data_IF_955389673748
#
_entry.id   IF_955389673748
#
_cell.length_a   1.000
_cell.length_b   1.000
_cell.length_c   1.000
_cell.angle_alpha   90.00
_cell.angle_beta   90.00
_cell.angle_gamma   90.00
#
_symmetry.space_group_name_H-M   'P 1'
#
loop_
_entity.id
_entity.type
_entity.pdbx_description
1 polymer ?
#
# COMPACT_ATOMS: atom_id res chain seq x y z
N UNK A 1 -1.47 -4.84 -6.70
CA UNK A 1 -0.35 -6.37 -7.50
C UNK A 1 -0.61 -6.98 -6.57
N UNK A 2 -0.18 -7.45 -5.28
CA UNK A 2 -0.02 -8.47 -4.35
C UNK A 2 -1.32 -8.86 -4.06
N UNK A 3 -2.31 -8.16 -3.52
CA UNK A 3 -3.88 -8.17 -3.54
C UNK A 3 -4.57 -9.05 -4.54
N UNK A 4 -4.79 -8.11 -5.60
CA UNK A 4 -5.20 -8.79 -6.47
C UNK A 4 -4.57 -10.21 -7.09
N UNK A 5 -3.83 -10.97 -7.46
CA UNK A 5 -2.79 -11.96 -7.83
C UNK A 5 -2.55 -12.79 -6.72
N UNK A 6 -3.20 -12.84 -5.08
CA UNK A 6 -3.25 -13.65 -4.03
C UNK A 6 -4.75 -14.36 -3.92
N UNK A 7 -5.79 -13.22 -4.03
CA UNK A 7 -7.19 -13.35 -4.46
C UNK A 7 -7.14 -14.68 -5.55
N UNK A 8 -6.32 -14.50 -6.87
CA UNK A 8 -6.72 -15.15 -7.69
C UNK A 8 -6.07 -16.12 -8.06
N UNK A 9 -5.10 -16.56 -6.82
CA UNK A 9 -4.30 -18.22 -6.35
C UNK A 9 -5.50 -18.55 -5.80
N UNK A 10 -5.85 -17.61 -4.80
CA UNK A 10 -7.06 -19.00 -3.89
C UNK A 10 -8.26 -18.82 -4.58
N UNK A 11 -8.52 -18.01 -5.33
CA UNK A 11 -9.87 -18.35 -6.27
C UNK A 11 -9.71 -19.56 -7.56
N UNK A 12 -8.24 -19.71 -8.27
CA UNK A 12 -7.27 -21.13 -8.39
C UNK A 12 -7.66 -21.81 -7.85
N UNK A 13 -7.75 -21.74 -6.77
CA UNK A 13 -7.40 -23.07 -5.29
C UNK A 13 -8.90 -23.70 -5.48
N UNK A 14 -10.36 -22.75 -5.32
CA UNK A 14 -11.75 -22.50 -5.33
C UNK A 14 -12.16 -23.50 -6.40
N UNK A 15 -11.56 -22.92 -7.65
CA UNK A 15 -11.88 -23.36 -9.03
C UNK A 15 -11.44 -24.94 -9.23
N UNK A 16 -10.38 -25.21 -8.40
CA UNK A 16 -9.66 -26.45 -9.10
C UNK A 16 -8.73 -26.28 -10.79
N UNK A 17 -8.65 -24.88 -10.68
CA UNK A 17 -8.12 -24.44 -11.78
C UNK A 17 -6.36 -24.15 -12.29
N UNK A 18 -5.83 -24.51 -13.42
CA UNK A 18 -4.41 -24.26 -13.41
C UNK A 18 -4.47 -22.60 -13.62
N UNK A 19 -3.33 -21.92 -12.81
CA UNK A 19 -3.46 -20.31 -12.80
C UNK A 19 -2.34 -20.42 -14.03
N UNK A 20 -2.31 -19.30 -14.86
CA UNK A 20 -1.66 -18.61 -15.49
C UNK A 20 -0.85 -17.50 -15.19
N UNK A 21 0.22 -17.45 -15.09
CA UNK A 21 1.10 -16.38 -14.39
C UNK A 21 0.50 -14.64 -15.31
N UNK A 22 0.17 -14.18 -14.04
CA UNK A 22 -0.96 -12.86 -14.28
C UNK A 22 -0.20 -11.46 -14.85
N UNK A 23 -0.78 -11.44 -16.15
CA UNK A 23 -0.07 -9.78 -17.16
C UNK A 23 -0.54 -8.82 -15.92
N UNK A 24 0.21 -7.88 -15.45
CA UNK A 24 0.19 -6.96 -14.76
C UNK A 24 -0.70 -5.57 -15.60
N UNK A 25 -0.93 -4.66 -14.92
CA UNK A 25 -1.53 -3.35 -15.97
C UNK A 25 -0.76 -2.22 -16.08
N UNK A 26 -0.46 -2.16 -17.35
CA UNK A 26 0.24 -1.29 -17.97
C UNK A 26 -0.10 0.35 -18.52
N UNK A 27 -1.69 -0.01 -18.26
CA UNK A 27 -2.40 0.94 -18.62
C UNK A 27 -2.99 2.12 -18.01
N UNK A 28 -2.89 1.70 -16.32
CA UNK A 28 -3.41 3.01 -15.29
C UNK A 28 -2.45 3.74 -14.76
N UNK A 29 -2.84 4.87 -14.05
CA UNK A 29 -1.99 6.12 -13.89
C UNK A 29 -0.54 6.03 -13.96
N UNK A 30 -0.06 4.86 -13.83
CA UNK A 30 1.81 4.81 -13.29
C UNK A 30 2.37 4.45 -14.62
N UNK A 31 1.40 3.92 -15.24
CA UNK A 31 2.08 3.70 -17.00
C UNK A 31 2.96 3.01 -16.78
N UNK A 32 3.45 2.22 -16.30
CA UNK A 32 4.33 0.88 -15.27
C UNK A 32 4.30 0.04 -16.72
N UNK A 33 5.23 -0.81 -17.07
CA UNK A 33 5.73 -1.27 -18.12
C UNK A 33 5.89 -2.83 -17.71
N UNK A 34 6.56 -2.71 -16.72
CA UNK A 34 7.07 -4.25 -15.76
C UNK A 34 5.91 -5.34 -16.26
N UNK A 35 6.11 -6.44 -16.55
CA UNK A 35 5.89 -8.13 -16.47
C UNK A 35 5.96 -8.59 -15.08
N UNK A 36 5.24 -9.33 -15.25
CA UNK A 36 5.55 -10.19 -13.88
C UNK A 36 6.69 -10.29 -13.52
N UNK A 37 7.63 -10.98 -14.26
CA UNK A 37 9.31 -12.00 -13.47
C UNK A 37 9.65 -10.30 -13.31
N UNK A 38 9.22 -9.23 -13.64
CA UNK A 38 9.99 -7.63 -13.48
C UNK A 38 10.07 -6.92 -12.41
N UNK A 39 9.11 -7.84 -11.71
CA UNK A 39 8.46 -7.07 -9.89
C UNK A 39 9.08 -8.17 -9.01
N UNK A 40 8.20 -9.70 -9.30
CA UNK A 40 8.45 -11.07 -8.59
C UNK A 40 9.63 -11.68 -8.94
N UNK A 41 9.85 -13.08 -8.19
CA UNK A 41 10.60 -13.87 -8.83
C UNK A 41 9.85 -14.97 -8.98
N UNK A 42 9.31 -14.97 -10.73
CA UNK A 42 8.44 -16.09 -11.23
C UNK A 42 8.85 -16.97 -10.91
N UNK A 43 9.99 -18.07 -10.93
CA UNK A 43 10.58 -19.73 -10.44
C UNK A 43 9.95 -19.68 -8.90
N UNK A 44 10.06 -19.15 -8.03
CA UNK A 44 10.29 -19.02 -6.88
C UNK A 44 8.44 -19.35 -6.77
N UNK A 45 7.48 -18.06 -7.11
CA UNK A 45 6.25 -18.22 -7.35
C UNK A 45 5.82 -19.44 -7.91
N UNK A 46 5.97 -19.98 -8.89
CA UNK A 46 5.07 -21.57 -9.13
C UNK A 46 5.59 -22.22 -8.37
N UNK A 47 7.06 -22.55 -8.08
CA UNK A 47 7.72 -24.00 -7.26
C UNK A 47 7.30 -23.05 -5.46
N UNK A 48 6.91 -22.35 -4.86
CA UNK A 48 6.36 -22.10 -3.81
C UNK A 48 4.83 -22.86 -3.80
N UNK A 49 4.18 -22.46 -4.80
CA UNK A 49 2.48 -22.89 -5.46
C UNK A 49 2.34 -24.16 -5.67
N UNK A 50 3.54 -24.96 -5.77
CA UNK A 50 3.38 -26.26 -6.67
C UNK A 50 2.01 -27.22 -6.04
N UNK A 51 2.57 -27.55 -5.22
CA UNK A 51 1.45 -28.28 -3.81
C UNK A 51 0.07 -27.56 -3.38
N UNK A 52 -0.09 -26.40 -3.97
CA UNK A 52 -1.55 -25.72 -3.54
C UNK A 52 -2.13 -25.69 -5.22
N UNK A 53 -1.66 -24.89 -5.94
CA UNK A 53 -2.46 -24.49 -6.94
C UNK A 53 -1.07 -24.92 -8.44
N UNK A 54 -1.79 -25.08 -9.83
CA UNK A 54 -0.79 -25.39 -10.71
C UNK A 54 -0.80 -24.01 -11.39
N UNK A 55 0.80 -23.93 -11.21
CA UNK A 55 0.77 -22.19 -11.92
C UNK A 55 1.80 -22.87 -13.45
N UNK A 56 1.24 -22.17 -14.46
CA UNK A 56 2.16 -22.15 -15.84
C UNK A 56 2.28 -21.02 -16.30
N UNK A 57 3.70 -20.39 -17.00
CA UNK A 57 3.77 -19.61 -17.51
C UNK A 57 3.31 -19.03 -18.43
N UNK A 58 2.71 -19.19 -19.41
CA UNK A 58 1.88 -19.46 -20.58
C UNK A 58 0.43 -20.25 -20.40
N UNK A 59 -0.27 -19.72 -21.68
CA UNK A 59 -1.24 -20.31 -21.65
C UNK A 59 -0.61 -21.96 -23.04
N UNK A 60 -1.43 -22.56 -22.37
CA UNK A 60 -0.71 -24.23 -23.16
C UNK A 60 -1.25 -23.84 -25.23
N UNK A 61 -0.16 -24.18 -26.20
CA UNK A 61 -0.51 -23.76 -27.14
C UNK A 61 -2.00 -24.11 -27.59
N UNK A 62 -2.23 -25.24 -27.18
CA UNK A 62 -3.56 -26.11 -27.76
C UNK A 62 -4.54 -24.86 -27.46
N UNK A 63 -4.93 -24.17 -26.32
CA UNK A 63 -5.64 -22.91 -25.69
C UNK A 63 -6.03 -22.22 -26.37
N UNK A 64 -4.94 -22.04 -27.14
CA UNK A 64 -5.06 -20.03 -27.36
C UNK A 64 -6.14 -20.63 -28.84
N UNK A 65 -6.56 -21.19 -29.28
CA UNK A 65 -7.52 -20.79 -30.10
C UNK A 65 -9.05 -21.29 -29.12
N UNK A 66 -9.01 -22.30 -28.32
CA UNK A 66 -9.85 -22.55 -27.24
C UNK A 66 -11.08 -21.24 -27.08
N UNK A 67 -12.18 -21.77 -26.93
CA UNK A 67 -13.33 -20.59 -26.55
C UNK A 67 -13.19 -20.12 -25.13
N UNK A 68 -12.71 -18.69 -24.80
CA UNK A 68 -12.22 -17.60 -24.17
C UNK A 68 -13.04 -17.10 -23.24
N UNK A 69 -13.39 -16.69 -22.34
CA UNK A 69 -14.08 -15.32 -21.76
C UNK A 69 -13.41 -14.50 -20.71
N UNK A 70 -13.86 -13.47 -20.92
CA UNK A 70 -13.20 -11.93 -19.81
C UNK A 70 -14.51 -11.89 -19.30
N UNK A 71 -14.06 -12.13 -18.11
CA UNK A 71 -15.24 -11.69 -16.77
C UNK A 71 -14.73 -10.38 -15.75
N UNK A 72 -15.57 -9.68 -15.18
CA UNK A 72 -15.28 -9.09 -14.60
C UNK A 72 -15.89 -9.59 -13.05
N UNK A 73 -15.26 -10.30 -12.39
CA UNK A 73 -16.17 -11.31 -10.96
C UNK A 73 -16.48 -10.11 -9.94
N UNK A 74 -17.65 -10.64 -9.15
CA UNK A 74 -18.36 -9.63 -8.62
C UNK A 74 -17.45 -9.26 -7.13
N UNK A 75 -16.90 -7.92 -6.94
CA UNK A 75 -16.17 -7.14 -5.71
C UNK A 75 -16.45 -8.39 -4.48
N UNK A 76 -15.98 -8.93 -3.86
CA UNK A 76 -15.37 -9.42 -2.28
C UNK A 76 -16.73 -10.55 -1.98
N UNK A 77 -16.44 -11.27 -3.94
CA UNK A 77 -17.19 -12.50 -3.47
C UNK A 77 -16.51 -13.58 -2.24
N UNK A 78 -17.52 -15.06 -1.87
CA UNK A 78 -17.53 -15.76 -1.15
C UNK A 78 -17.06 -16.92 -2.13
N UNK A 79 -16.71 -18.08 -1.46
CA UNK A 79 -16.65 -19.46 -2.47
C UNK A 79 -17.76 -19.62 -3.33
N UNK A 80 -19.01 -19.77 -2.53
CA UNK A 80 -20.56 -20.13 -3.47
C UNK A 80 -20.45 -19.21 -4.37
N UNK A 81 -19.72 -18.10 -4.48
CA UNK A 81 -20.39 -17.47 -6.12
C UNK A 81 -19.50 -18.33 -7.03
N UNK A 82 -17.97 -18.30 -6.41
CA UNK A 82 -17.36 -18.79 -7.83
C UNK A 82 -17.65 -20.31 -8.04
N UNK A 83 -18.11 -21.03 -7.11
CA UNK A 83 -19.18 -22.11 -6.96
C UNK A 83 -19.89 -22.83 -8.53
N UNK A 84 -20.53 -21.55 -7.58
CA UNK A 84 -21.98 -22.38 -8.17
C UNK A 84 -22.37 -20.84 -9.66
N UNK A 85 -21.77 -19.96 -9.91
CA UNK A 85 -21.59 -18.62 -11.16
C UNK A 85 -20.43 -19.00 -12.04
N UNK A 86 -19.13 -19.32 -11.44
CA UNK A 86 -18.09 -18.98 -11.96
C UNK A 86 -17.71 -20.69 -12.51
N UNK A 87 -17.82 -21.93 -11.77
CA UNK A 87 -17.19 -23.31 -12.48
C UNK A 87 -18.30 -23.27 -13.42
N UNK A 88 -19.43 -23.12 -13.37
CA UNK A 88 -20.20 -23.94 -14.65
C UNK A 88 -19.75 -23.30 -15.73
N UNK A 89 -19.10 -22.20 -16.32
CA UNK A 89 -18.69 -21.68 -17.25
C UNK A 89 -17.70 -22.81 -17.90
N UNK A 90 -16.70 -23.78 -16.94
CA UNK A 90 -15.80 -24.43 -17.54
C UNK A 90 -16.87 -25.54 -18.61
N UNK A 91 -18.12 -25.56 -18.13
CA UNK A 91 -18.36 -26.78 -19.50
C UNK A 91 -18.97 -26.27 -21.19
N UNK A 92 -18.39 -24.83 -21.14
CA UNK A 92 -18.42 -24.11 -22.12
C UNK A 92 -17.30 -23.38 -23.00
N UNK A 93 -16.30 -22.93 -21.72
CA UNK A 93 -15.12 -22.06 -21.96
C UNK A 93 -14.14 -22.84 -21.55
N UNK A 94 -13.27 -22.82 -22.11
CA UNK A 94 -11.62 -23.52 -21.59
C UNK A 94 -10.66 -22.67 -20.68
N UNK A 95 -11.19 -21.22 -20.83
CA UNK A 95 -10.11 -20.50 -20.47
C UNK A 95 -10.83 -19.26 -19.78
N UNK A 96 -10.51 -18.57 -18.43
CA UNK A 96 -11.56 -17.71 -18.27
C UNK A 96 -10.48 -16.43 -17.83
N UNK A 97 -10.55 -15.19 -18.68
CA UNK A 97 -9.18 -14.15 -18.18
C UNK A 97 -10.16 -13.50 -16.80
N UNK A 98 -9.72 -13.18 -16.04
CA UNK A 98 -10.42 -12.47 -14.80
C UNK A 98 -9.78 -11.15 -15.27
N UNK A 99 -10.69 -9.85 -15.37
CA UNK A 99 -10.40 -8.96 -16.06
C UNK A 99 -10.48 -7.87 -14.60
N UNK A 100 -9.58 -7.23 -14.14
CA UNK A 100 -9.44 -6.18 -12.73
C UNK A 100 -9.63 -6.71 -11.61
N UNK A 101 -8.57 -7.68 -11.18
CA UNK A 101 -8.93 -9.00 -10.40
C UNK A 101 -8.60 -8.17 -8.50
N UNK A 102 -8.49 -7.13 -8.52
CA UNK A 102 -8.80 -6.15 -7.52
C UNK A 102 -10.11 -6.49 -6.65
N UNK A 103 -9.68 -6.72 -4.85
CA UNK A 103 -10.75 -7.21 -4.21
C UNK A 103 -12.11 -8.11 -5.07
N UNK A 104 -12.01 -9.27 -5.59
CA UNK A 104 -12.64 -9.60 -6.08
C UNK A 104 -12.82 -10.95 -5.14
N UNK A 105 -11.96 -11.61 -3.93
CA UNK A 105 -12.32 -12.52 -2.89
C UNK A 105 -13.08 -11.54 -2.02
N UNK A 106 -13.74 -12.55 -0.87
CA UNK A 106 -14.06 -11.77 0.34
C UNK A 106 -13.01 -11.58 1.45
N UNK A 107 -13.12 -10.89 2.15
CA UNK A 107 -11.90 -11.25 3.29
C UNK A 107 -12.37 -11.87 4.21
N UNK A 108 -13.97 -12.06 4.84
CA UNK A 108 -14.26 -12.99 6.13
C UNK A 108 -14.93 -13.72 5.00
N UNK A 109 -15.26 -15.37 6.14
CA UNK A 109 -15.69 -16.32 5.73
C UNK A 109 -15.30 -17.22 4.89
N UNK A 110 -13.96 -16.77 4.30
CA UNK A 110 -13.55 -17.96 3.56
C UNK A 110 -13.07 -19.77 4.17
N UNK A 111 -13.04 -20.44 3.98
CA UNK A 111 -12.31 -22.02 4.16
C UNK A 111 -11.26 -21.08 5.10
N UNK A 112 -10.28 -22.09 6.20
CA UNK A 112 -8.89 -21.59 6.82
C UNK A 112 -7.92 -21.62 6.05
N UNK A 113 -8.09 -22.56 5.39
CA UNK A 113 -6.91 -23.81 4.10
C UNK A 113 -6.79 -22.27 2.83
N UNK A 114 -7.68 -21.58 2.38
CA UNK A 114 -7.95 -21.17 1.48
C UNK A 114 -7.26 -19.22 2.08
N UNK A 115 -7.89 -19.43 3.53
CA UNK A 115 -7.24 -17.88 4.15
C UNK A 115 -6.07 -18.07 3.90
N UNK A 116 -5.57 -19.22 4.42
CA UNK A 116 -4.06 -19.19 4.55
C UNK A 116 -3.21 -19.31 3.13
N UNK A 117 -3.72 -19.70 2.23
CA UNK A 117 -3.34 -19.66 1.06
C UNK A 117 -3.05 -18.56 0.52
N UNK A 118 -4.06 -17.88 0.35
CA UNK A 118 -4.22 -15.96 0.23
C UNK A 118 -3.29 -15.55 0.82
N UNK A 119 -2.44 -15.89 2.41
CA UNK A 119 -1.96 -15.10 3.26
C UNK A 119 -0.40 -15.57 2.67
N UNK A 120 -0.06 -16.76 2.58
CA UNK A 120 1.23 -17.54 1.87
C UNK A 120 1.61 -16.83 0.93
N UNK A 121 0.88 -16.66 -0.02
CA UNK A 121 0.70 -16.45 -1.30
C UNK A 121 1.04 -14.82 -1.35
N UNK A 122 0.41 -13.58 -0.53
CA UNK A 122 0.69 -12.49 -0.38
C UNK A 122 1.61 -11.96 -0.15
N UNK A 123 2.47 -12.58 0.91
CA UNK A 123 3.60 -12.26 2.41
C UNK A 123 5.07 -13.62 1.37
N UNK A 124 4.56 -14.73 0.99
CA UNK A 124 5.61 -15.64 1.03
C UNK A 124 6.25 -16.03 -0.60
N UNK A 125 4.98 -16.39 -1.49
CA UNK A 125 5.03 -16.54 -2.74
C UNK A 125 5.88 -15.10 -3.88
N UNK A 126 4.63 -13.96 -3.32
CA UNK A 126 5.02 -13.17 -3.84
C UNK A 126 6.06 -12.29 -3.77
N UNK A 127 7.44 -12.87 -3.45
CA UNK A 127 8.87 -12.84 -3.29
C UNK A 127 9.14 -11.44 -4.36
N UNK A 128 9.99 -10.49 -4.45
CA UNK A 128 10.06 -9.08 -4.97
C UNK A 128 11.48 -10.09 -5.79
N UNK A 129 11.93 -9.99 -7.45
CA UNK A 129 12.66 -10.43 -8.48
C UNK A 129 14.00 -9.97 -7.48
N UNK A 130 14.90 -11.07 -7.58
CA UNK A 130 16.19 -10.87 -7.52
C UNK A 130 17.34 -9.46 -7.42
N UNK A 131 17.00 -8.79 -8.59
CA UNK A 131 17.72 -7.70 -8.56
C UNK A 131 17.14 -6.51 -7.23
N UNK A 132 15.98 -6.74 -6.99
CA UNK A 132 14.68 -5.61 -6.07
C UNK A 132 15.46 -6.18 -5.04
N UNK A 133 15.29 -7.55 -4.34
CA UNK A 133 15.39 -7.76 -3.17
C UNK A 133 17.00 -7.49 -2.95
N UNK A 134 18.48 -7.69 -4.04
CA UNK A 134 19.54 -7.42 -3.17
C UNK A 134 20.09 -6.12 -3.35
N UNK A 135 18.99 -5.09 -4.05
CA UNK A 135 19.26 -3.68 -3.52
C UNK A 135 18.78 -2.95 -2.35
N UNK A 136 17.15 -3.58 -2.29
CA UNK A 136 16.65 -3.53 -0.86
C UNK A 136 17.44 -4.00 0.43
N UNK A 137 17.91 -5.12 -0.02
CA UNK A 137 18.30 -5.67 1.68
C UNK A 137 19.41 -4.49 1.28
N UNK A 138 20.22 -3.83 0.51
CA UNK A 138 21.70 -3.40 0.84
C UNK A 138 21.09 -1.92 1.03
N UNK A 139 20.34 -1.63 0.77
CA UNK A 139 19.39 -0.18 1.31
C UNK A 139 19.14 0.07 3.20
N UNK A 140 18.41 -1.54 3.24
CA UNK A 140 18.21 -1.75 4.32
C UNK A 140 19.28 -1.78 5.39
N UNK A 141 20.83 -2.45 4.81
CA UNK A 141 21.72 -2.54 5.92
C UNK A 141 22.53 -0.95 5.78
N UNK A 142 22.41 -0.01 5.44
CA UNK A 142 23.01 1.07 4.79
C UNK A 142 22.02 2.41 5.51
N UNK A 143 20.50 1.64 5.48
CA UNK A 143 19.98 2.52 6.70
C UNK A 143 19.86 2.18 8.00
N UNK A 144 20.30 0.69 8.24
CA UNK A 144 20.65 0.21 9.59
C UNK A 144 21.71 0.88 10.35
N UNK A 145 23.23 1.28 9.14
CA UNK A 145 23.86 1.63 9.78
C UNK A 145 24.07 3.09 10.49
N UNK A 146 22.57 4.16 9.92
CA UNK A 146 22.70 5.05 11.27
C UNK A 146 21.66 4.63 12.89
N UNK A 147 21.71 3.04 12.75
CA UNK A 147 20.61 3.14 13.99
C UNK A 147 19.36 2.65 13.74
N UNK A 148 18.54 2.05 15.13
CA UNK A 148 17.00 1.75 14.67
C UNK A 148 16.46 2.70 14.23
N UNK A 149 15.75 2.33 13.17
CA UNK A 149 14.83 3.27 12.33
C UNK A 149 13.47 3.44 12.25
N UNK A 150 12.61 4.79 11.78
CA UNK A 150 11.26 4.59 11.29
C UNK A 150 11.25 4.90 9.89
N UNK A 151 10.36 3.91 9.56
CA UNK A 151 9.96 3.47 7.99
C UNK A 151 8.85 4.77 7.92
N UNK A 152 8.62 5.79 7.54
CA UNK A 152 7.56 6.84 7.39
C UNK A 152 6.94 6.46 5.72
N UNK A 153 5.98 5.48 5.67
CA UNK A 153 5.43 5.72 4.46
C UNK A 153 4.42 6.96 4.40
N UNK A 154 5.71 8.09 3.70
CA UNK A 154 4.82 9.70 3.17
C UNK A 154 3.67 9.83 2.04
N UNK A 155 2.52 9.51 1.83
CA UNK A 155 1.32 9.68 0.83
C UNK A 155 1.27 11.63 0.90
N UNK A 156 2.13 11.93 0.53
CA UNK A 156 2.44 13.91 0.39
C UNK A 156 2.42 13.58 -0.86
N UNK A 157 2.34 12.99 -1.78
CA UNK A 157 2.33 13.07 -3.52
C UNK A 157 1.00 13.43 -4.29
N UNK A 158 1.72 14.84 -5.31
CA UNK A 158 0.63 15.21 -5.92
C UNK A 158 -0.31 14.65 -6.44
N UNK A 159 -0.48 13.48 -6.98
CA UNK A 159 -1.75 12.30 -7.56
C UNK A 159 -2.70 12.33 -6.07
N UNK A 160 -2.10 12.10 -5.17
CA UNK A 160 -2.84 11.81 -3.67
C UNK A 160 -3.79 12.95 -3.09
N UNK A 161 -2.71 13.84 -3.15
CA UNK A 161 -3.69 15.08 -2.80
C UNK A 161 -4.50 15.79 -3.74
N UNK A 162 -4.31 15.37 -4.99
CA UNK A 162 -5.62 16.04 -6.05
C UNK A 162 -6.54 15.02 -5.98
N UNK A 163 -6.63 13.62 -5.86
CA UNK A 163 -7.53 13.29 -5.72
C UNK A 163 -8.37 12.49 -4.36
N UNK A 164 -7.76 13.18 -3.28
CA UNK A 164 -8.51 13.40 -1.80
C UNK A 164 -8.88 15.09 -1.41
N UNK A 165 -9.02 15.92 -2.98
CA UNK A 165 -8.93 17.37 -2.52
C UNK A 165 -8.36 18.08 -1.05
N UNK A 166 -7.51 17.59 -0.78
CA UNK A 166 -6.66 18.04 0.40
C UNK A 166 -5.75 19.20 0.15
N UNK A 167 -5.70 20.26 0.69
CA UNK A 167 -5.84 21.45 0.86
C UNK A 167 -4.52 22.13 1.79
N UNK A 168 -5.00 21.61 2.53
CA UNK A 168 -4.42 22.38 3.99
C UNK A 168 -2.62 22.22 3.96
N UNK A 169 -1.98 23.60 4.58
CA UNK A 169 -0.45 23.85 4.20
C UNK A 169 -0.30 24.08 2.77
N UNK A 170 -1.13 23.96 1.50
CA UNK A 170 -0.75 24.44 0.16
C UNK A 170 -0.98 26.46 0.30
N UNK A 171 -0.65 26.56 -0.76
CA UNK A 171 -0.93 28.17 -1.28
C UNK A 171 -2.06 27.69 -2.09
N UNK A 172 -2.60 29.30 -2.38
CA UNK A 172 -4.13 29.13 -3.13
C UNK A 172 -3.14 28.58 -4.97
N UNK A 173 -1.85 28.78 -5.23
CA UNK A 173 -1.75 28.36 -6.30
C UNK A 173 -1.73 26.98 -6.60
N UNK A 174 -1.02 26.07 -5.80
CA UNK A 174 -1.27 25.01 -5.64
C UNK A 174 -2.29 24.32 -5.25
N UNK A 175 -3.24 24.65 -4.74
CA UNK A 175 -4.52 24.60 -4.19
C UNK A 175 -5.17 24.28 -6.10
N UNK A 176 -5.34 25.10 -6.77
CA UNK A 176 -5.97 25.37 -7.80
C UNK A 176 -5.48 24.22 -8.68
N UNK A 177 -4.29 24.31 -8.98
CA UNK A 177 -2.81 23.33 -9.56
C UNK A 177 -3.92 21.55 -9.47
N UNK A 178 -3.87 21.25 -8.17
CA UNK A 178 -4.09 20.31 -7.50
C UNK A 178 -6.19 19.83 -8.14
N UNK A 179 -6.68 21.01 -8.07
CA UNK A 179 -7.97 21.11 -8.43
C UNK A 179 -8.24 20.82 -9.69
N UNK A 180 -7.61 21.60 -10.92
CA UNK A 180 -7.11 21.16 -12.09
C UNK A 180 -6.77 20.01 -12.71
N UNK A 181 -5.86 19.18 -11.81
CA UNK A 181 -5.41 17.66 -11.68
C UNK A 181 -6.48 16.90 -11.80
N UNK A 182 -7.20 17.41 -10.36
CA UNK A 182 -8.57 16.54 -10.10
C UNK A 182 -9.69 16.37 -11.33
N UNK A 183 -9.88 17.62 -11.93
CA UNK A 183 -10.85 17.89 -12.98
C UNK A 183 -10.56 17.07 -14.16
N UNK A 184 -9.24 17.37 -14.74
CA UNK A 184 -8.77 16.96 -16.03
C UNK A 184 -8.70 15.18 -15.89
N UNK A 185 -8.29 14.56 -14.57
CA UNK A 185 -8.44 13.05 -14.77
C UNK A 185 -9.77 12.40 -14.73
N UNK A 186 -10.34 11.87 -16.28
CA UNK A 186 -11.40 11.65 -16.40
C UNK A 186 -12.18 10.45 -15.81
N UNK A 187 -11.55 9.49 -15.28
CA UNK A 187 -11.98 8.40 -14.44
C UNK A 187 -12.13 8.37 -12.68
N UNK A 188 -11.59 9.78 -12.55
CA UNK A 188 -12.04 10.00 -10.76
C UNK A 188 -13.66 10.79 -11.42
N UNK A 189 -13.97 9.93 -10.37
CA UNK A 189 -15.58 10.24 -10.08
C UNK A 189 -16.06 11.55 -9.62
N UNK A 190 -15.47 12.15 -8.58
CA UNK A 190 -15.49 12.74 -7.41
C UNK A 190 -14.07 13.95 -8.04
N UNK A 191 -15.39 15.31 -8.23
CA UNK A 191 -14.60 16.24 -8.73
C UNK A 191 -14.89 17.38 -7.49
N UNK A 192 -16.02 17.93 -7.12
CA UNK A 192 -16.27 18.76 -6.02
C UNK A 192 -15.49 18.01 -4.65
N UNK A 193 -14.71 18.52 -3.75
CA UNK A 193 -14.35 18.15 -2.61
C UNK A 193 -14.55 19.36 -1.96
N UNK A 194 -14.99 18.99 -0.87
CA UNK A 194 -14.69 20.08 0.16
C UNK A 194 -13.53 19.32 0.99
N UNK A 195 -12.03 20.59 1.01
CA UNK A 195 -10.89 19.92 1.51
C UNK A 195 -10.83 20.30 3.16
N UNK A 196 -11.93 20.99 4.09
CA UNK A 196 -11.91 21.07 5.18
C UNK A 196 -12.72 19.98 5.85
N UNK A 197 -13.60 19.61 4.94
CA UNK A 197 -14.53 18.41 5.35
C UNK A 197 -13.44 17.00 4.94
N UNK A 198 -13.05 16.67 4.08
CA UNK A 198 -11.81 15.67 4.34
C UNK A 198 -10.94 15.74 4.82
N UNK A 199 -10.77 17.05 5.50
CA UNK A 199 -9.37 17.29 7.06
C UNK A 199 -10.17 17.08 7.87
N UNK A 200 -10.92 17.72 8.48
CA UNK A 200 -11.68 17.25 9.82
C UNK A 200 -12.87 15.57 10.07
N UNK A 201 -12.64 15.00 8.87
CA UNK A 201 -12.79 13.85 8.90
C UNK A 201 -11.46 12.75 9.09
N UNK A 202 -9.98 12.94 9.06
CA UNK A 202 -9.31 12.26 8.36
C UNK A 202 -8.82 11.51 7.35
N UNK A 203 -9.53 11.77 6.04
CA UNK A 203 -9.48 11.31 5.20
C UNK A 203 -8.44 11.98 4.06
N UNK A 204 -7.89 13.15 4.41
CA UNK A 204 -6.81 13.86 4.37
C UNK A 204 -5.48 12.37 4.58
N UNK A 205 -4.11 12.42 4.22
CA UNK A 205 -2.86 12.47 4.32
C UNK A 205 -2.35 13.31 5.47
N UNK A 206 -1.71 13.26 6.59
CA UNK A 206 -0.95 14.18 7.40
C UNK A 206 0.09 14.73 6.76
N UNK A 207 0.29 16.21 6.50
CA UNK A 207 1.50 16.92 5.62
C UNK A 207 2.77 16.77 6.64
N UNK A 208 3.75 16.57 5.99
CA UNK A 208 5.32 16.86 7.10
C UNK A 208 5.21 17.43 7.90
N UNK A 209 4.49 18.32 8.49
CA UNK A 209 4.72 19.50 9.52
C UNK A 209 3.62 18.44 10.43
N UNK A 210 2.82 17.84 10.09
CA UNK A 210 2.06 17.21 11.46
C UNK A 210 2.54 15.61 11.66
N UNK A 211 3.60 15.02 10.53
CA UNK A 211 3.86 14.23 10.87
C UNK A 211 5.24 14.25 11.38
N UNK A 212 6.07 15.59 11.15
CA UNK A 212 7.17 16.03 12.35
C UNK A 212 6.68 15.72 14.23
N UNK A 213 5.26 17.23 13.99
CA UNK A 213 4.46 16.59 15.40
C UNK A 213 4.33 15.67 15.92
N UNK A 214 3.56 14.64 15.15
CA UNK A 214 3.26 13.41 15.76
C UNK A 214 4.64 12.71 16.25
N UNK A 215 5.65 12.27 15.26
CA UNK A 215 6.52 11.60 16.08
C UNK A 215 7.19 12.12 17.52
N UNK A 216 7.09 13.33 17.36
CA UNK A 216 8.22 14.36 18.58
C UNK A 216 6.93 13.64 19.57
N UNK A 217 5.53 14.09 19.40
CA UNK A 217 4.38 14.25 20.83
C UNK A 217 4.49 12.35 20.91
N UNK A 218 5.17 11.37 20.04
CA UNK A 218 5.21 10.01 20.32
C UNK A 218 6.59 9.57 20.92
N UNK A 219 7.47 11.07 21.55
CA UNK A 219 8.43 10.53 22.33
C UNK A 219 9.82 10.36 21.46
N UNK A 220 9.88 10.34 20.38
CA UNK A 220 10.76 10.14 19.17
C UNK A 220 12.01 11.35 19.07
N UNK A 221 13.20 10.68 19.69
CA UNK A 221 14.13 12.18 19.49
C UNK A 221 14.68 12.40 18.37
N UNK A 222 14.85 13.77 18.34
CA UNK A 222 15.50 14.59 17.02
C UNK A 222 17.04 13.89 15.95
N UNK A 223 17.52 12.76 17.13
CA UNK A 223 18.59 11.72 16.28
C UNK A 223 18.28 10.93 15.81
N UNK A 224 16.54 10.46 15.86
CA UNK A 224 15.83 8.78 14.91
C UNK A 224 16.02 9.34 13.57
N UNK A 225 16.64 8.37 13.24
CA UNK A 225 16.32 8.46 11.76
C UNK A 225 15.40 8.09 10.98
N UNK A 226 15.12 8.32 10.08
CA UNK A 226 13.66 8.38 9.64
C UNK A 226 14.00 8.23 8.14
N UNK A 227 13.46 7.15 7.40
CA UNK A 227 13.45 6.50 6.09
C UNK A 227 12.16 6.51 5.46
N UNK A 228 12.16 7.89 4.56
CA UNK A 228 10.94 8.26 3.53
C UNK A 228 10.77 7.43 2.37
N UNK A 229 9.20 6.51 2.59
CA UNK A 229 9.01 5.70 1.77
C UNK A 229 7.40 6.41 0.66
N UNK A 230 8.19 7.39 -0.49
CA UNK A 230 7.08 7.59 -0.85
C UNK A 230 7.73 7.71 -2.31
N UNK A 231 6.73 8.44 -3.61
CA UNK A 231 7.05 9.06 -4.54
C UNK A 231 7.61 10.36 -4.36
N UNK A 232 7.61 11.11 -4.88
CA UNK A 232 8.13 12.22 -5.20
C UNK A 232 6.88 13.10 -4.28
N UNK A 233 7.39 14.22 -3.67
CA UNK A 233 6.65 14.61 -2.48
C UNK A 233 6.46 16.35 -3.19
N UNK A 234 5.07 16.54 -3.21
CA UNK A 234 4.58 17.94 -3.77
C UNK A 234 4.96 19.00 -2.82
N UNK A 235 5.51 19.81 -3.80
CA UNK A 235 6.26 20.95 -3.48
C UNK A 235 7.67 20.88 -3.15
N UNK A 236 8.58 19.31 -2.57
CA UNK A 236 9.17 19.17 -2.87
C UNK A 236 10.24 19.26 -1.08
N UNK A 237 11.01 20.38 -1.23
CA UNK A 237 11.86 20.39 0.36
C UNK A 237 10.99 21.43 0.91
N UNK A 238 10.55 22.61 -0.02
CA UNK A 238 9.52 23.48 0.90
C UNK A 238 8.75 23.08 2.20
N UNK A 239 8.15 21.78 1.42
CA UNK A 239 6.89 21.03 2.54
C UNK A 239 7.82 20.34 3.28
N UNK A 240 9.15 20.00 3.08
CA UNK A 240 9.62 19.25 4.00
C UNK A 240 10.49 19.56 5.09
N UNK A 241 10.59 20.86 5.11
CA UNK A 241 11.55 21.93 5.93
C UNK A 241 11.14 21.54 6.97
N UNK A 242 10.02 21.17 7.98
CA UNK A 242 9.03 21.75 9.16
C UNK A 242 9.80 19.61 10.06
N UNK A 243 9.91 18.82 8.94
CA UNK A 243 10.07 17.46 9.46
C UNK A 243 11.71 17.13 9.31
N UNK A 244 12.35 17.74 8.45
CA UNK A 244 13.69 18.01 8.57
C UNK A 244 14.18 18.65 9.59
N UNK A 245 13.91 19.90 10.33
CA UNK A 245 14.43 20.76 11.45
C UNK A 245 14.13 19.57 12.61
N UNK A 246 12.93 19.15 12.66
CA UNK A 246 12.76 18.00 13.60
C UNK A 246 13.47 16.98 13.48
N UNK A 247 13.92 16.07 12.41
CA UNK A 247 14.41 15.09 12.92
C UNK A 247 15.40 15.01 11.54
N UNK A 248 17.09 15.52 11.89
CA UNK A 248 17.59 15.95 10.69
C UNK A 248 18.45 15.23 9.96
N UNK A 249 18.20 13.01 10.02
CA UNK A 249 18.51 12.09 9.53
C UNK A 249 17.48 11.66 8.55
N UNK A 250 16.91 12.28 7.65
CA UNK A 250 16.07 11.94 6.42
C UNK A 250 16.57 11.22 5.41
N UNK A 251 16.56 10.09 4.84
CA UNK A 251 17.09 9.40 4.09
C UNK A 251 15.68 8.61 3.39
N UNK A 252 16.14 8.31 1.88
CA UNK A 252 15.00 8.12 1.01
C UNK A 252 16.00 6.74 0.46
N UNK A 253 15.48 6.12 -0.60
CA UNK A 253 15.98 4.88 -1.79
C UNK A 253 17.41 6.22 -2.39
N UNK A 254 16.88 7.26 -3.08
CA UNK A 254 17.45 8.35 -4.00
C UNK A 254 19.16 8.54 -2.85
N UNK A 255 19.07 8.71 -1.24
CA UNK A 255 19.99 8.95 -0.94
C UNK A 255 21.11 8.40 -0.23
N UNK A 256 20.25 6.78 -0.08
CA UNK A 256 20.62 5.63 0.29
C UNK A 256 21.61 5.05 -1.04
N UNK A 257 21.21 4.68 -2.29
CA UNK A 257 22.00 4.34 -3.26
C UNK A 257 22.38 5.29 -4.40
N UNK A 258 23.58 4.89 -5.16
CA UNK A 258 23.87 5.72 -5.92
C UNK A 258 23.24 6.08 -7.29
N UNK A 259 23.42 6.92 -8.10
CA UNK A 259 22.20 6.69 -9.30
C UNK A 259 22.65 5.71 -10.25
N UNK A 260 23.70 5.26 -10.16
CA UNK A 260 24.18 4.00 -10.83
C UNK A 260 23.55 2.64 -10.60
N UNK A 261 23.26 2.33 -9.10
CA UNK A 261 22.64 1.56 -8.33
C UNK A 261 20.92 1.16 -8.54
N UNK A 262 19.83 2.66 -9.04
CA UNK A 262 18.73 3.15 -9.11
C UNK A 262 18.81 2.79 -10.38
N UNK A 263 19.69 2.58 -11.22
CA UNK A 263 19.31 3.09 -13.00
C UNK A 263 18.56 2.18 -13.84
N UNK A 264 18.76 0.54 -13.33
CA UNK A 264 17.94 -0.27 -13.51
C UNK A 264 16.72 -0.36 -13.16
N UNK A 265 15.92 0.75 -11.98
CA UNK A 265 14.67 0.44 -11.64
C UNK A 265 13.87 1.81 -11.63
N UNK A 266 14.68 2.93 -11.94
CA UNK A 266 14.01 3.98 -11.96
C UNK A 266 13.19 4.24 -13.21
N UNK A 267 12.85 3.62 -14.14
CA UNK A 267 11.66 3.87 -15.09
C UNK A 267 10.52 3.25 -14.65
N UNK A 268 10.59 2.34 -13.31
CA UNK A 268 9.75 1.55 -13.16
C UNK A 268 9.03 1.88 -11.70
N UNK A 269 7.95 2.35 -11.43
CA UNK A 269 7.48 2.84 -10.32
C UNK A 269 7.52 1.88 -9.39
N UNK A 270 6.69 0.57 -9.97
CA UNK A 270 6.37 -0.27 -9.47
C UNK A 270 8.08 -1.47 -8.69
N UNK A 271 9.10 -0.82 -9.20
CA UNK A 271 10.35 -1.67 -9.07
C UNK A 271 10.44 -0.64 -7.86
N UNK A 272 10.34 0.85 -8.71
CA UNK A 272 10.82 1.70 -6.96
C UNK A 272 9.68 1.46 -5.63
N UNK A 273 9.02 1.52 -5.95
CA UNK A 273 8.32 1.25 -4.81
C UNK A 273 8.80 -0.24 -3.54
N UNK A 274 8.62 -1.32 -4.56
CA UNK A 274 9.26 -2.63 -4.08
C UNK A 274 10.57 -2.54 -3.03
N UNK A 275 11.87 -1.31 -3.67
CA UNK A 275 13.10 -0.93 -3.11
C UNK A 275 11.75 -0.91 -1.39
N UNK A 276 10.84 0.78 -1.49
CA UNK A 276 10.52 1.22 -0.74
C UNK A 276 9.70 -0.21 0.25
N UNK A 277 9.26 -1.09 -0.17
CA UNK A 277 8.45 -1.78 0.51
C UNK A 277 9.32 -2.64 1.71
N UNK A 278 10.65 -3.67 1.10
CA UNK A 278 11.71 -4.02 1.95
C UNK A 278 12.26 -3.16 2.79
N UNK A 279 12.56 -2.17 2.55
CA UNK A 279 12.76 -1.09 3.82
C UNK A 279 11.21 -0.92 4.89
N UNK A 280 10.83 -0.66 4.62
CA UNK A 280 9.40 -0.60 5.61
C UNK A 280 9.14 -2.02 6.12
N UNK A 281 9.69 -2.68 5.78
CA UNK A 281 9.66 -3.97 6.46
C UNK A 281 10.41 -4.43 7.04
N UNK A 282 11.46 -4.37 7.12
CA UNK A 282 12.88 -4.22 7.50
C UNK A 282 12.83 -3.47 8.81
N UNK A 283 11.95 -2.33 8.95
CA UNK A 283 12.51 -0.96 10.00
C UNK A 283 11.58 -1.38 11.38
N UNK A 284 12.62 -0.85 12.26
CA UNK A 284 12.21 -1.32 13.86
C UNK A 284 10.84 -0.75 13.67
N UNK A 285 10.13 0.30 13.08
CA UNK A 285 8.64 1.38 13.30
C UNK A 285 8.51 1.43 11.98
N UNK A 286 7.45 1.15 11.90
CA UNK A 286 6.27 1.86 10.53
C UNK A 286 5.53 2.61 10.84
N UNK A 287 5.68 3.89 10.26
CA UNK A 287 4.34 4.72 10.30
C UNK A 287 3.83 4.95 8.80
N UNK A 288 2.56 4.79 8.31
CA UNK A 288 1.76 5.33 7.46
C UNK A 288 0.87 6.69 7.84
N UNK A 289 1.69 7.97 6.56
CA UNK A 289 0.97 9.27 6.89
C UNK A 289 -0.54 8.84 6.39
N UNK A 290 -0.92 7.93 5.24
CA UNK A 290 -2.28 8.18 4.41
C UNK A 290 -2.36 6.38 4.51
N UNK A 291 -3.68 5.81 4.50
CA UNK A 291 -4.22 4.58 4.32
C UNK A 291 -3.98 4.33 3.24
N UNK A 292 -3.40 3.73 2.45
CA UNK A 292 -3.60 3.25 1.16
C UNK A 292 -3.15 1.48 0.84
N UNK A 293 -2.86 1.02 -0.61
CA UNK A 293 -2.39 -0.11 -0.85
C UNK A 293 -0.75 -0.48 -0.06
N UNK A 294 -0.21 0.40 -0.57
CA UNK A 294 1.68 -0.12 0.06
C UNK A 294 1.56 -0.33 1.80
N UNK A 295 0.55 1.15 2.26
CA UNK A 295 0.95 0.84 3.62
C UNK A 295 0.11 -0.16 4.25
N UNK A 296 -1.05 -0.84 3.66
CA UNK A 296 -1.96 -1.98 3.85
C UNK A 296 -0.86 -3.63 4.02
N UNK A 297 -0.31 -3.29 2.72
CA UNK A 297 0.78 -4.35 2.25
C UNK A 297 1.82 -4.59 3.18
N UNK A 298 2.83 -3.31 3.22
CA UNK A 298 3.45 -3.52 4.54
C UNK A 298 2.99 -3.73 6.14
N UNK A 299 2.15 -3.14 6.54
CA UNK A 299 1.37 -3.18 8.03
C UNK A 299 0.54 -4.42 7.59
N UNK A 300 0.38 -5.25 6.62
CA UNK A 300 -0.26 -6.80 6.83
C UNK A 300 1.28 -7.87 7.18
N UNK A 301 2.77 -7.14 5.74
CA UNK A 301 3.79 -8.41 6.60
C UNK A 301 4.31 -8.26 7.70
N UNK A 302 4.28 -6.95 7.87
CA UNK A 302 4.81 -6.66 9.44
C UNK A 302 4.37 -7.71 10.33
N UNK A 303 2.85 -7.61 10.46
CA UNK A 303 1.90 -9.15 11.51
C UNK A 303 2.62 -10.04 10.74
N UNK A 304 2.56 -10.46 9.62
CA UNK A 304 2.94 -11.65 9.57
C UNK A 304 4.10 -12.21 9.81
N UNK A 305 5.26 -11.10 9.60
CA UNK A 305 6.20 -11.66 10.63
C UNK A 305 6.64 -11.06 12.47
N UNK A 306 5.36 -11.84 12.82
CA UNK A 306 5.02 -11.94 14.25
C UNK A 306 4.77 -10.74 14.97
N UNK A 307 4.00 -9.63 14.35
CA UNK A 307 3.75 -8.82 14.90
C UNK A 307 4.73 -7.33 14.98
N UNK A 308 5.74 -7.43 14.07
CA UNK A 308 6.59 -6.30 14.19
C UNK A 308 5.98 -4.36 14.50
N UNK A 309 6.26 -3.85 15.20
CA UNK A 309 5.42 -2.77 15.22
C UNK A 309 5.50 -1.71 14.26
N UNK A 310 3.73 -1.41 13.86
CA UNK A 310 3.33 -0.69 13.46
C UNK A 310 2.48 0.51 14.08
N UNK A 311 3.13 1.62 13.79
CA UNK A 311 1.85 3.22 14.44
C UNK A 311 0.92 3.37 13.65
N UNK A 312 -0.08 3.15 13.73
CA UNK A 312 -0.99 3.44 12.92
C UNK A 312 -1.81 4.71 12.93
N UNK A 313 -1.73 6.15 12.81
CA UNK A 313 -1.81 7.61 12.82
C UNK A 313 -3.56 7.53 13.00
N UNK A 314 -4.48 8.20 14.10
CA UNK A 314 -5.53 8.50 14.32
C UNK A 314 -5.62 9.75 13.98
N UNK A 315 -5.60 9.57 12.45
CA UNK A 315 -5.98 10.82 11.74
C UNK A 315 -6.74 12.47 11.84
N UNK A 316 -8.20 11.18 12.02
CA UNK A 316 -9.07 12.13 12.81
C UNK A 316 -9.03 12.75 13.77
N UNK A 317 -8.41 12.22 14.74
CA UNK A 317 -8.28 12.58 16.02
C UNK A 317 -6.81 13.67 16.27
N UNK A 318 -6.28 13.40 15.58
CA UNK A 318 -4.83 13.82 15.36
C UNK A 318 -4.84 15.79 14.38
N UNK A 319 -5.53 15.29 13.40
CA UNK A 319 -5.67 17.20 12.90
C UNK A 319 -6.59 17.77 13.49
N UNK A 320 -7.52 17.59 14.68
CA UNK A 320 -8.12 18.06 15.58
C UNK A 320 -6.87 18.71 16.59
N UNK A 321 -6.41 17.70 17.54
CA UNK A 321 -5.33 18.22 18.15
C UNK A 321 -4.45 19.59 17.52
N UNK A 322 -3.81 19.14 16.49
CA UNK A 322 -2.82 20.00 15.40
C UNK A 322 -3.47 21.29 15.08
N UNK A 323 -4.86 21.29 15.02
CA UNK A 323 -5.52 22.65 14.71
C UNK A 323 -5.48 23.38 16.22
N UNK A 324 -5.66 22.76 17.50
CA UNK A 324 -5.49 23.58 18.62
C UNK A 324 -3.98 23.82 18.86
N UNK A 325 -3.07 23.28 18.12
CA UNK A 325 -1.88 23.66 18.02
C UNK A 325 -1.43 24.70 17.40
N UNK A 326 -2.14 24.99 15.93
CA UNK A 326 -1.90 25.67 15.34
C UNK A 326 -3.03 27.35 15.21
N UNK A 327 -3.89 27.03 15.88
CA UNK A 327 -4.86 28.27 16.93
C UNK A 327 -3.89 28.61 18.13
N UNK A 328 -3.24 28.05 18.66
CA UNK A 328 -2.51 28.25 20.25
C UNK A 328 -3.64 28.41 21.46
N UNK A 329 -4.28 27.26 20.67
CA UNK A 329 -5.33 26.50 21.82
C UNK A 329 -4.48 25.39 22.50
N UNK A 330 -3.19 24.91 22.39
CA UNK A 330 -2.63 23.89 22.66
C UNK A 330 -1.37 24.03 22.43
N UNK A 331 -0.45 24.09 23.16
CA UNK A 331 1.10 23.93 22.94
C UNK A 331 1.49 22.76 22.73
N UNK A 332 2.19 22.24 21.85
CA UNK A 332 3.71 21.68 21.92
C UNK A 332 4.27 20.87 22.96
N UNK A 333 4.21 19.47 23.58
CA UNK A 333 4.42 19.33 24.94
C UNK A 333 3.97 18.17 25.69
N UNK A 334 4.27 18.34 27.07
CA UNK A 334 3.92 16.53 27.59
C UNK A 334 2.09 16.72 27.48
N UNK A 335 1.49 17.59 27.73
CA UNK A 335 0.16 17.77 27.19
C UNK A 335 -0.37 17.28 26.24
N UNK A 336 0.36 17.36 24.82
CA UNK A 336 -0.05 16.77 23.24
C UNK A 336 0.45 15.80 23.25
N UNK A 337 1.85 15.23 23.70
CA UNK A 337 2.05 13.56 24.24
C UNK A 337 1.58 13.21 24.88
N UNK A 338 1.07 13.63 25.90
CA UNK A 338 0.20 12.30 26.57
C UNK A 338 -1.30 12.07 25.59
N UNK A 339 -1.79 12.91 25.37
CA UNK A 339 -2.91 12.61 24.10
C UNK A 339 -2.57 11.48 23.03
N UNK A 340 -1.47 12.32 22.43
CA UNK A 340 -1.11 11.14 21.57
C UNK A 340 -1.00 9.79 22.05
N UNK A 341 0.24 9.95 22.82
CA UNK A 341 0.47 8.46 23.09
C UNK A 341 -0.55 7.72 23.59
N UNK A 342 -1.75 8.49 24.49
CA UNK A 342 -2.88 7.57 25.31
C UNK A 342 -3.97 6.96 23.86
N UNK A 343 -3.97 8.43 23.05
CA UNK A 343 -4.81 7.21 21.75
C UNK A 343 -4.60 6.42 20.68
N UNK A 344 -2.71 6.54 20.43
CA UNK A 344 -2.14 5.49 19.69
C UNK A 344 -1.87 3.73 20.61
N UNK A 345 -2.16 3.87 22.22
CA UNK A 345 -1.31 2.70 22.87
C UNK A 345 -1.95 1.38 21.99
N UNK A 346 -3.20 1.25 21.50
CA UNK A 346 -3.82 0.20 21.00
C UNK A 346 -3.83 -0.19 19.54
N UNK A 347 -3.13 0.89 18.68
CA UNK A 347 -2.76 1.09 17.09
C UNK A 347 -0.88 0.90 16.65
N UNK A 348 -0.77 -0.31 17.81
CA UNK A 348 1.03 -0.35 17.06
C UNK A 348 1.04 -1.99 16.54
N UNK A 349 0.32 -2.33 15.90
CA UNK A 349 0.04 -3.69 15.42
C UNK A 349 0.10 -5.06 16.25
N UNK A 350 -0.18 -4.80 17.39
CA UNK A 350 -0.57 -6.16 18.02
C UNK A 350 -1.53 -6.78 17.53
N UNK A 351 -1.61 -7.93 17.77
CA UNK A 351 -2.87 -9.07 17.64
C UNK A 351 -4.25 -8.64 17.52
N UNK A 352 -4.76 -8.39 16.41
CA UNK A 352 -6.31 -7.79 16.51
C UNK A 352 -7.19 -8.92 15.62
N UNK A 353 -8.42 -9.03 16.13
CA UNK A 353 -9.42 -9.15 15.54
C UNK A 353 -9.87 -8.75 14.42
N UNK A 354 -9.85 -9.44 13.03
CA UNK A 354 -10.62 -8.95 11.82
C UNK A 354 -12.27 -8.40 12.03
N UNK A 355 -12.44 -7.64 12.18
CA UNK A 355 -13.64 -6.45 12.57
C UNK A 355 -14.07 -6.33 10.42
N UNK A 356 -15.63 -6.74 11.00
CA UNK A 356 -16.39 -6.51 9.55
C UNK A 356 -16.05 -4.82 8.88
N UNK A 357 -16.84 -4.46 8.19
CA UNK A 357 -16.35 -3.36 7.18
C UNK A 357 -17.27 -2.38 8.24
N UNK A 358 -16.95 -1.07 8.65
CA UNK A 358 -17.61 -0.32 9.60
C UNK A 358 -19.68 -0.12 8.96
N UNK A 359 -20.55 -0.26 9.73
CA UNK A 359 -21.19 -0.12 9.64
C UNK A 359 -21.64 1.53 8.73
N UNK A 360 -22.44 0.95 7.69
CA UNK A 360 -22.71 2.50 6.45
C UNK A 360 -21.46 2.90 5.79
N UNK A 361 -20.55 2.40 5.81
CA UNK A 361 -19.46 1.97 4.54
C UNK A 361 -19.96 1.22 3.44
N UNK A 362 -19.86 1.79 2.17
CA UNK A 362 -20.02 1.08 1.11
C UNK A 362 -19.40 0.08 0.67
N UNK A 363 -19.69 -0.92 1.69
CA UNK A 363 -19.02 -2.32 1.35
C UNK A 363 -20.43 -3.71 1.70
N UNK A 364 -21.47 -3.45 1.50
CA UNK A 364 -22.82 -3.54 2.27
C UNK A 364 -22.56 -5.44 1.92
N UNK A 365 -22.49 -6.21 3.40
CA UNK A 365 -23.35 -6.86 3.11
C UNK A 365 -24.15 -7.72 1.59
N UNK A 366 -22.92 -8.70 1.19
CA UNK A 366 -23.48 -9.17 -0.15
C UNK A 366 -22.51 -9.85 -0.57
#
# INVERSE_FOLDING_TARGET
>A
MRAGISDMVAVARILKATLIIPELDKKSFWLDKSNFSDVFDEEHFIRYLANDVKVEKNLPKELVKAPKSVRYFKSWSGVDYYQNEISPLWEHRQVIRAAKSDSRLANNFLPPDIQKLRCRTFFQALRFAPPIEALGNLLVERMKSFGPYIALHLRYEKDMLAFSGCTYGLSDTESEELAMIRGNTTYWKVKDIDPLEQRSHGHCPLTPKEVGMFLSALGYPSSTPVYIAAGEIYGGESHMVDLQSRFPILMNKEKLASAEELRPFSQYASQMAALDYIVSVESDVFIPSYSGNMARAVAGHRRFHGHRKTISPDRKALVHLFDKVDSGLLDEGKRLSQKIIEMHQKRQGSPRKRKGPVSGTRGSDR
#
